data_IF_481476588890
#
_entry.id   IF_481476588890
#
_cell.length_a   1.000
_cell.length_b   1.000
_cell.length_c   1.000
_cell.angle_alpha   90.00
_cell.angle_beta   90.00
_cell.angle_gamma   90.00
#
_symmetry.space_group_name_H-M   'P 1'
#
loop_
_entity.id
_entity.type
_entity.pdbx_description
1 polymer ?
#
# COMPACT_ATOMS: atom_id res chain seq x y z
N UNK A 1 3.18 -26.07 -17.64
CA UNK A 1 3.32 -25.95 -16.02
C UNK A 1 3.81 -24.99 -15.74
N UNK A 2 2.81 -24.22 -15.30
CA UNK A 2 3.38 -22.65 -14.19
C UNK A 2 3.76 -23.05 -12.66
N UNK A 3 4.55 -23.52 -11.94
CA UNK A 3 4.75 -23.57 -10.83
C UNK A 3 4.58 -22.10 -9.94
N UNK A 4 3.52 -22.05 -9.43
CA UNK A 4 3.43 -20.92 -7.86
C UNK A 4 3.58 -21.03 -6.96
N UNK A 5 5.13 -20.49 -6.94
CA UNK A 5 5.96 -20.85 -6.27
C UNK A 5 5.32 -19.76 -4.88
N UNK A 6 4.81 -19.95 -3.68
CA UNK A 6 4.06 -19.17 -2.79
C UNK A 6 5.26 -18.69 -1.59
N UNK A 7 5.99 -17.57 -1.81
CA UNK A 7 7.01 -17.24 -1.25
C UNK A 7 6.84 -16.17 0.45
N UNK A 8 5.78 -16.78 0.95
CA UNK A 8 5.06 -16.49 2.20
C UNK A 8 5.27 -17.55 3.57
N UNK A 9 6.35 -18.38 3.29
CA UNK A 9 6.60 -19.07 4.44
C UNK A 9 7.92 -18.63 5.03
N UNK A 10 8.59 -17.99 5.43
CA UNK A 10 10.17 -17.80 6.05
C UNK A 10 10.69 -19.32 6.69
N UNK A 11 11.82 -19.49 5.59
CA UNK A 11 12.59 -20.42 5.55
C UNK A 11 12.99 -20.55 6.91
N UNK A 12 13.15 -20.76 8.35
CA UNK A 12 14.07 -20.59 9.85
C UNK A 12 14.26 -18.94 10.45
N UNK A 13 13.00 -18.69 10.71
CA UNK A 13 13.31 -17.83 11.94
C UNK A 13 11.93 -18.06 12.85
N UNK A 14 12.44 -18.18 14.06
CA UNK A 14 11.29 -18.45 15.53
C UNK A 14 10.05 -17.44 14.94
N UNK A 15 8.51 -18.27 14.47
CA UNK A 15 7.71 -17.53 14.59
C UNK A 15 7.09 -16.02 15.45
N UNK A 16 7.43 -14.83 14.72
CA UNK A 16 7.46 -13.55 15.78
C UNK A 16 6.13 -14.06 16.53
N UNK A 17 6.11 -13.72 18.19
CA UNK A 17 5.29 -13.87 19.02
C UNK A 17 4.60 -12.58 18.70
N UNK A 18 3.10 -13.00 18.81
CA UNK A 18 1.92 -12.17 18.24
C UNK A 18 1.90 -10.91 18.83
N UNK A 19 3.02 -10.63 20.45
CA UNK A 19 3.08 -9.19 20.91
C UNK A 19 4.06 -8.34 19.80
N UNK A 20 4.93 -9.21 18.91
CA UNK A 20 6.06 -8.28 18.49
C UNK A 20 5.69 -7.82 16.91
N UNK A 21 4.56 -8.83 16.37
CA UNK A 21 4.05 -8.63 15.37
C UNK A 21 3.00 -7.37 15.24
N UNK A 22 2.40 -6.69 16.34
CA UNK A 22 1.60 -5.34 16.59
C UNK A 22 2.10 -4.36 15.90
N UNK A 23 3.59 -3.84 16.49
CA UNK A 23 4.50 -2.54 16.03
C UNK A 23 4.73 -2.43 14.71
N UNK A 24 4.98 -3.88 13.97
CA UNK A 24 5.51 -3.97 12.73
C UNK A 24 4.29 -3.70 11.78
N UNK A 25 3.13 -3.93 12.25
CA UNK A 25 2.13 -4.20 11.11
C UNK A 25 1.73 -2.51 11.49
N UNK A 26 1.76 -1.75 12.49
CA UNK A 26 1.57 0.03 12.47
C UNK A 26 2.32 0.61 11.70
N UNK A 27 3.57 0.01 11.56
CA UNK A 27 5.06 0.93 10.68
C UNK A 27 4.47 0.54 9.26
N UNK A 28 4.28 -0.47 8.85
CA UNK A 28 3.57 -0.40 7.75
C UNK A 28 2.68 0.10 7.36
N UNK A 29 1.56 0.06 8.04
CA UNK A 29 0.21 1.27 7.66
C UNK A 29 0.90 2.56 7.52
N UNK A 30 1.79 3.18 8.25
CA UNK A 30 2.56 4.45 8.51
C UNK A 30 3.04 4.58 6.91
N UNK A 31 3.36 3.82 6.66
CA UNK A 31 4.54 3.54 5.04
C UNK A 31 3.68 3.84 4.36
N UNK A 32 2.38 3.10 4.15
CA UNK A 32 1.54 2.96 3.40
C UNK A 32 0.66 4.21 3.11
N UNK A 33 1.04 4.96 4.10
CA UNK A 33 0.06 6.60 3.76
C UNK A 33 0.78 7.68 4.00
N UNK A 34 2.50 7.49 3.93
CA UNK A 34 3.49 8.38 3.27
C UNK A 34 3.64 7.62 1.43
N UNK A 35 3.33 6.69 0.92
CA UNK A 35 3.31 5.93 -0.35
C UNK A 35 1.86 6.67 -0.80
N UNK A 36 0.86 6.69 -0.11
CA UNK A 36 -0.23 7.13 -0.89
C UNK A 36 -0.29 8.76 -1.44
N UNK A 37 0.39 9.12 0.20
CA UNK A 37 0.62 10.79 -0.19
C UNK A 37 1.14 11.15 -1.24
N UNK A 38 2.45 10.77 -1.60
CA UNK A 38 3.55 10.58 -2.62
C UNK A 38 2.84 10.57 -4.06
N UNK A 39 2.24 9.44 -4.06
CA UNK A 39 1.31 8.98 -5.18
C UNK A 39 -0.04 10.30 -5.57
N UNK A 40 -0.32 10.80 -4.69
CA UNK A 40 -1.70 11.67 -4.75
C UNK A 40 -0.63 12.84 -5.36
N UNK A 41 0.18 13.71 -5.00
CA UNK A 41 1.08 14.81 -5.00
C UNK A 41 1.89 14.40 -6.42
N UNK A 42 2.29 13.38 -6.87
CA UNK A 42 3.22 12.79 -8.22
C UNK A 42 1.80 12.94 -9.32
N UNK A 43 0.62 12.90 -9.00
CA UNK A 43 -0.81 12.63 -9.96
C UNK A 43 -1.01 14.25 -9.86
N UNK A 44 -1.40 14.97 -8.83
CA UNK A 44 -1.24 15.96 -9.07
C UNK A 44 -1.03 16.95 -9.61
N UNK A 45 0.65 17.19 -9.57
CA UNK A 45 2.18 17.48 -10.69
C UNK A 45 1.55 17.42 -11.77
N UNK A 46 1.27 16.33 -12.45
CA UNK A 46 1.24 16.05 -13.71
C UNK A 46 -0.11 16.35 -14.29
N UNK A 47 -1.06 16.60 -13.62
CA UNK A 47 -2.78 16.93 -14.22
C UNK A 47 -3.15 18.11 -13.96
N UNK A 48 -2.49 18.76 -12.76
CA UNK A 48 -2.68 20.25 -12.45
C UNK A 48 -4.03 20.25 -11.59
N UNK A 49 -5.04 20.08 -12.16
CA UNK A 49 -6.24 20.27 -11.56
C UNK A 49 -7.27 18.25 -11.80
N UNK A 50 -7.75 18.01 -10.97
CA UNK A 50 -8.73 16.97 -10.94
C UNK A 50 -9.51 16.87 -10.24
N UNK A 51 -10.68 15.81 -10.28
CA UNK A 51 -12.04 15.95 -9.71
C UNK A 51 -11.61 14.48 -8.52
N UNK A 52 -11.94 14.68 -7.37
CA UNK A 52 -11.28 13.99 -6.57
C UNK A 52 -11.86 12.69 -6.84
N UNK A 53 -12.94 12.33 -7.36
CA UNK A 53 -13.51 10.95 -7.72
C UNK A 53 -12.19 10.05 -8.24
N UNK A 54 -11.67 10.89 -9.37
CA UNK A 54 -10.54 10.40 -10.73
C UNK A 54 -9.32 10.40 -9.99
N UNK A 55 -8.90 11.51 -9.05
CA UNK A 55 -7.75 11.06 -8.06
C UNK A 55 -7.41 10.11 -7.57
N UNK A 56 -8.65 9.44 -6.37
CA UNK A 56 -9.18 8.04 -5.73
C UNK A 56 -8.65 7.09 -6.71
N UNK A 57 -9.58 7.49 -7.87
CA UNK A 57 -9.21 5.91 -8.61
C UNK A 57 -7.99 5.77 -9.45
N UNK A 58 -7.18 6.64 -9.86
CA UNK A 58 -6.14 6.93 -10.69
C UNK A 58 -4.94 6.19 -9.33
N UNK A 59 -5.20 6.76 -8.18
CA UNK A 59 -4.14 6.54 -7.47
C UNK A 59 -4.17 4.88 -6.70
N UNK A 60 -5.75 4.22 -6.69
CA UNK A 60 -5.92 2.95 -6.98
C UNK A 60 -5.15 2.18 -7.34
N UNK A 61 -5.55 2.62 -8.95
CA UNK A 61 -4.40 1.93 -10.33
C UNK A 61 -2.71 2.28 -10.24
N UNK A 62 -2.12 3.24 -9.86
CA UNK A 62 -0.82 3.23 -9.72
C UNK A 62 -0.76 2.60 -8.49
N UNK A 63 -1.22 2.53 -7.52
CA UNK A 63 -0.86 1.85 -6.42
C UNK A 63 -1.07 0.03 -6.01
N UNK A 64 -2.17 -0.09 -7.29
CA UNK A 64 -2.65 -1.90 -7.23
C UNK A 64 -0.92 -2.59 -7.61
N UNK A 65 -0.29 -2.79 -8.19
CA UNK A 65 1.05 -3.15 -8.47
C UNK A 65 1.58 -3.50 -7.16
N UNK A 66 1.68 -3.03 -6.20
CA UNK A 66 2.32 -3.19 -4.40
C UNK A 66 1.51 -3.39 -3.31
N UNK A 67 0.14 -2.75 -3.53
CA UNK A 67 -0.77 -3.25 -2.32
C UNK A 67 -2.18 -2.36 -3.22
N UNK A 68 -3.16 -2.81 -2.55
CA UNK A 68 -4.64 -2.55 -2.87
C UNK A 68 -5.07 -1.39 -1.49
N UNK A 69 -5.05 -0.06 -1.99
CA UNK A 69 -5.40 0.79 -1.28
C UNK A 69 -6.82 0.93 -0.58
N UNK A 70 -7.45 1.03 0.34
CA UNK A 70 -8.64 1.04 0.60
C UNK A 70 -8.95 2.71 1.02
N UNK A 71 -10.30 2.70 0.09
CA UNK A 71 -11.01 4.58 0.22
C UNK A 71 -10.24 5.55 1.28
N UNK A 72 -11.11 4.84 3.13
CA UNK A 72 -10.44 5.45 4.10
C UNK A 72 -9.24 6.01 4.06
N UNK A 73 -7.93 4.96 3.29
CA UNK A 73 -6.71 5.40 3.67
C UNK A 73 -6.45 6.48 2.75
N UNK A 74 -6.97 6.50 1.68
CA UNK A 74 -6.62 7.61 0.68
C UNK A 74 -7.70 8.64 0.67
N UNK A 75 -8.79 9.11 1.67
CA UNK A 75 -9.51 10.29 1.81
C UNK A 75 -8.93 10.74 3.03
N UNK A 76 -8.16 11.61 3.25
CA UNK A 76 -8.12 12.34 4.41
C UNK A 76 -9.25 13.56 5.02
#
# INVERSE_FOLDING_TARGET
NKIKINIIKPIGSAAPNPIDSKPIYASVIEDRKIVIQAAVVRIMKTRQQLKHALLVQEVIEQLSSRFKPEIPMIKV
#
